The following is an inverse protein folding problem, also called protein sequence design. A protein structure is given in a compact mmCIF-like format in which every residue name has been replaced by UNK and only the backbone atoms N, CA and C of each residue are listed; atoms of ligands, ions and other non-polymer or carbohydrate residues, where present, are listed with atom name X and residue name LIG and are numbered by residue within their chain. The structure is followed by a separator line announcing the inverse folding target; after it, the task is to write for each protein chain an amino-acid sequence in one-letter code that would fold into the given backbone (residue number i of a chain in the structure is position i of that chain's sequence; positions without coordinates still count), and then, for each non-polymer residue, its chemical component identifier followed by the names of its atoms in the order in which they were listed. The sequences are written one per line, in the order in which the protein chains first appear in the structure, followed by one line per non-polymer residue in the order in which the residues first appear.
data_IF_251069305790
#
_entry.id   IF_251069305790
#
_cell.length_a   1.000
_cell.length_b   1.000
_cell.length_c   1.000
_cell.angle_alpha   90.00
_cell.angle_beta   90.00
_cell.angle_gamma   90.00
#
_symmetry.space_group_name_H-M   'P 1'
#
loop_
_entity.id
_entity.type
_entity.pdbx_description
1 polymer ?
#
# COMPACT_ATOMS: atom_id res chain seq x y z
N UNK A 1 -2.26 -9.82 -7.44
CA UNK A 1 -1.62 -10.65 -8.27
C UNK A 1 -2.79 -11.17 -9.78
N UNK A 2 -2.08 -10.04 -10.70
CA UNK A 2 -3.45 -10.12 -11.50
C UNK A 2 -2.91 -11.42 -12.70
N UNK A 3 -3.87 -12.09 -13.01
CA UNK A 3 -3.94 -13.14 -14.62
C UNK A 3 -5.33 -12.40 -15.60
N UNK A 4 -4.62 -12.49 -16.97
CA UNK A 4 -5.27 -12.96 -17.63
C UNK A 4 -4.14 -13.62 -19.12
N UNK A 5 -4.77 -14.36 -19.83
CA UNK A 5 -4.51 -14.80 -20.80
C UNK A 5 -4.96 -14.53 -22.33
N UNK A 6 -4.41 -14.23 -23.33
CA UNK A 6 -5.03 -13.73 -24.51
C UNK A 6 -4.45 -12.09 -24.55
N UNK A 7 -3.47 -11.86 -24.89
CA UNK A 7 -3.00 -10.77 -25.81
C UNK A 7 -3.29 -9.59 -25.24
N UNK A 8 -2.62 -8.93 -24.63
CA UNK A 8 -2.45 -7.34 -24.02
C UNK A 8 -2.69 -6.78 -22.73
N UNK A 9 -2.17 -6.92 -21.43
CA UNK A 9 -2.33 -5.72 -20.54
C UNK A 9 -1.48 -6.05 -19.86
N UNK A 10 -0.82 -4.92 -19.12
CA UNK A 10 0.23 -4.67 -18.17
C UNK A 10 -0.41 -5.27 -16.45
N UNK A 11 0.18 -6.06 -15.63
CA UNK A 11 0.33 -6.52 -14.32
C UNK A 11 0.59 -5.45 -13.58
N UNK A 12 -0.14 -4.83 -12.63
CA UNK A 12 0.03 -4.20 -11.19
C UNK A 12 0.30 -5.39 -10.02
N UNK A 13 1.07 -4.97 -9.24
CA UNK A 13 1.34 -5.28 -8.08
C UNK A 13 1.54 -4.41 -7.31
N UNK A 14 1.22 -4.42 -6.05
CA UNK A 14 0.62 -3.67 -4.51
C UNK A 14 1.13 -4.25 -3.74
N UNK A 15 0.77 -3.54 -2.63
CA UNK A 15 0.17 -3.80 -0.82
C UNK A 15 -1.16 -3.43 -0.29
N UNK A 16 -1.41 -3.93 0.22
CA UNK A 16 -2.60 -3.16 0.90
C UNK A 16 -2.83 -3.50 1.98
N UNK A 17 -3.49 -3.15 3.19
CA UNK A 17 -4.02 -3.69 4.30
C UNK A 17 -5.28 -3.64 5.01
N UNK A 18 -5.91 -4.84 5.62
CA UNK A 18 -7.03 -4.32 6.14
C UNK A 18 -7.45 -3.16 6.91
N UNK A 19 -8.36 -2.39 7.37
CA UNK A 19 -9.09 -1.67 8.02
C UNK A 19 -10.62 -1.49 8.58
N UNK A 20 -11.24 -2.99 8.34
CA UNK A 20 -11.89 -3.21 9.36
C UNK A 20 -11.99 -4.71 9.05
N UNK A 21 -13.25 -5.30 10.19
CA UNK A 21 -14.03 -6.74 10.15
C UNK A 21 -14.53 -6.75 9.37
N UNK A 22 -14.55 -6.21 8.37
CA UNK A 22 -15.58 -6.58 7.30
C UNK A 22 -14.80 -6.70 5.81
N UNK A 23 -14.26 -6.98 6.34
CA UNK A 23 -12.90 -7.26 5.00
C UNK A 23 -12.74 -5.79 4.10
N UNK A 24 -12.50 -4.56 4.25
CA UNK A 24 -12.28 -3.59 4.17
C UNK A 24 -10.65 -3.32 3.87
N UNK A 25 -10.08 -2.52 2.62
CA UNK A 25 -8.55 -3.37 2.02
C UNK A 25 -8.24 -1.31 1.75
N UNK A 26 -7.21 -0.94 2.52
CA UNK A 26 -6.54 0.44 2.12
C UNK A 26 -5.64 -0.06 0.50
N UNK A 27 -4.97 0.51 -0.62
CA UNK A 27 -4.09 0.35 -1.16
C UNK A 27 -4.33 1.25 -1.90
N UNK A 28 -3.01 1.51 -2.78
CA UNK A 28 -3.22 2.40 -3.83
C UNK A 28 -4.00 2.73 -4.96
N UNK A 29 -4.35 3.86 -5.15
CA UNK A 29 -5.59 3.58 -6.42
C UNK A 29 -4.67 3.75 -7.97
N UNK A 30 -3.26 4.03 -7.70
CA UNK A 30 -2.23 3.64 -9.10
C UNK A 30 -2.37 2.44 -9.71
N UNK A 31 -2.03 1.08 -8.07
CA UNK A 31 -2.31 0.39 -8.24
C UNK A 31 -2.70 -0.39 -9.17
N UNK A 32 -4.03 -0.25 -8.76
CA UNK A 32 -5.84 -0.26 -9.18
C UNK A 32 -6.51 0.34 -10.35
N UNK A 33 -5.77 1.22 -10.77
CA UNK A 33 -7.42 2.05 -11.50
C UNK A 33 -7.15 1.81 -12.66
N UNK A 34 -6.14 1.14 -13.51
CA UNK A 34 -6.36 0.27 -14.63
C UNK A 34 -6.88 -1.26 -14.60
N UNK A 35 -7.26 -1.99 -13.32
CA UNK A 35 -7.44 -3.33 -13.60
C UNK A 35 -8.49 -3.81 -14.04
N UNK A 36 -9.56 -4.36 -14.97
CA UNK A 36 -10.55 -5.28 -14.77
C UNK A 36 -10.41 -6.12 -14.02
N UNK A 37 -9.90 -6.74 -13.02
CA UNK A 37 -9.85 -7.35 -12.03
C UNK A 37 -9.20 -7.46 -10.52
N UNK A 38 -9.31 -6.74 -9.23
CA UNK A 38 -8.78 -7.12 -8.56
C UNK A 38 -8.74 -8.13 -7.99
N UNK A 39 -7.35 -8.66 -8.20
CA UNK A 39 -6.83 -9.94 -6.81
C UNK A 39 -6.27 -10.02 -5.63
N UNK A 40 -7.05 -10.29 -4.16
CA UNK A 40 -6.17 -10.37 -3.44
C UNK A 40 -5.39 -11.55 -3.18
N UNK A 41 -4.20 -11.63 -1.67
CA UNK A 41 -3.96 -12.82 -1.50
C UNK A 41 -3.44 -12.52 -0.51
N UNK A 42 -4.08 -13.34 0.43
CA UNK A 42 -3.50 -13.31 2.35
C UNK A 42 -2.08 -14.61 2.44
N UNK A 43 -0.87 -14.19 2.47
CA UNK A 43 0.11 -15.28 2.86
C UNK A 43 -0.29 -16.16 1.82
N UNK A 44 -0.39 -17.34 2.28
CA UNK A 44 -0.44 -18.90 1.14
C UNK A 44 -2.09 -19.09 1.04
N UNK A 45 -3.12 -18.08 1.36
CA UNK A 45 -4.25 -18.14 1.31
C UNK A 45 -4.83 -18.40 -0.05
N UNK A 46 -5.77 -18.85 -0.80
CA UNK A 46 -6.41 -18.67 -1.53
C UNK A 46 -6.50 -17.07 -2.47
N UNK A 47 -6.41 -16.71 -3.87
CA UNK A 47 -6.78 -15.79 -3.91
C UNK A 47 -8.38 -15.42 -4.21
N UNK A 48 -8.61 -14.35 -3.64
CA UNK A 48 -9.91 -13.78 -3.55
C UNK A 48 -9.96 -12.69 -4.24
N UNK A 49 -11.53 -12.51 -5.10
CA UNK A 49 -12.07 -11.66 -6.00
C UNK A 49 -12.09 -10.25 -4.67
N UNK A 50 -11.63 -9.02 -5.24
CA UNK A 50 -11.75 -7.88 -4.98
C UNK A 50 -12.38 -6.71 -5.73
N UNK A 51 -13.54 -6.09 -5.14
CA UNK A 51 -14.42 -5.49 -5.62
C UNK A 51 -13.73 -3.76 -5.08
N UNK A 52 -13.25 -2.58 -5.87
CA UNK A 52 -13.38 -1.50 -5.44
C UNK A 52 -14.72 -0.76 -5.28
N UNK A 53 -14.57 -0.07 -4.12
CA UNK A 53 -15.87 0.43 -3.69
C UNK A 53 -15.56 2.17 -3.64
N UNK A 54 -14.27 2.79 -3.42
CA UNK A 54 -14.46 4.22 -3.35
C UNK A 54 -12.67 3.96 -3.78
N UNK A 55 -12.64 5.14 -4.34
CA UNK A 55 -11.13 5.87 -4.97
C UNK A 55 -10.84 7.03 -4.76
N UNK A 56 -9.67 7.65 -3.94
CA UNK A 56 -9.49 9.19 -3.83
C UNK A 56 -8.47 9.35 -5.07
N UNK A 57 -8.14 9.78 -6.14
CA UNK A 57 -7.64 10.38 -7.01
C UNK A 57 -6.09 10.68 -6.53
N UNK A 58 -6.67 12.32 -5.82
CA UNK A 58 -5.86 13.38 -5.24
C UNK A 58 -5.01 12.44 -4.06
N UNK A 59 -5.24 11.88 -3.43
CA UNK A 59 -4.32 11.12 -2.63
C UNK A 59 -3.63 9.82 -2.44
N UNK A 60 -3.84 9.44 -3.97
CA UNK A 60 -3.66 8.13 -4.69
C UNK A 60 -3.71 6.94 -3.62
N UNK A 61 -5.25 7.25 -3.34
CA UNK A 61 -6.19 5.86 -2.58
C UNK A 61 -7.25 5.19 -3.03
N UNK A 62 -7.29 3.94 -2.59
CA UNK A 62 -8.56 3.16 -3.16
C UNK A 62 -8.62 1.91 -2.18
N UNK A 63 -10.25 2.31 -2.20
CA UNK A 63 -10.53 1.10 -1.15
C UNK A 63 -11.24 -0.05 -1.92
N UNK A 64 -11.01 -1.07 -1.51
CA UNK A 64 -10.81 -2.54 -1.73
C UNK A 64 -12.08 -3.54 -1.18
N UNK A 65 -12.87 -3.87 -1.41
CA UNK A 65 -13.66 -4.96 -0.42
C UNK A 65 -13.23 -6.45 -1.08
N UNK A 66 -13.21 -7.48 -0.16
CA UNK A 66 -13.05 -8.96 -0.09
C UNK A 66 -13.99 -9.46 0.59
N UNK A 67 -14.43 -10.31 0.18
CA UNK A 67 -15.48 -11.68 0.73
C UNK A 67 -14.72 -12.47 2.01
N UNK A 68 -14.26 -12.10 2.99
CA UNK A 68 -13.83 -12.08 4.08
C UNK A 68 -13.68 -11.71 5.88
N UNK A 69 -13.40 -12.04 7.03
CA UNK A 69 -13.31 -11.50 7.92
C UNK A 69 -12.13 -11.62 8.68
N UNK A 70 -11.20 -10.54 8.56
CA UNK A 70 -9.74 -10.73 9.04
C UNK A 70 -10.17 -10.50 10.50
N UNK A 71 -9.06 -11.31 11.43
CA UNK A 71 -9.16 -11.36 12.69
C UNK A 71 -8.54 -9.96 13.26
N UNK A 72 -7.58 -9.64 12.31
CA UNK A 72 -7.21 -8.04 12.96
C UNK A 72 -7.08 -7.19 11.59
N UNK A 73 -7.54 -6.34 11.93
CA UNK A 73 -7.45 -4.88 11.20
C UNK A 73 -6.62 -3.67 11.67
N UNK A 74 -5.90 -2.83 10.62
CA UNK A 74 -4.93 -1.61 11.43
C UNK A 74 -6.05 -0.57 11.86
N UNK A 75 -5.26 -0.02 12.97
CA UNK A 75 -5.58 0.75 13.70
C UNK A 75 -4.99 2.14 13.19
N UNK A 76 -5.70 3.21 12.64
CA UNK A 76 -5.23 4.32 12.15
C UNK A 76 -4.80 5.99 13.25
N UNK A 77 -3.51 6.50 12.94
CA UNK A 77 -3.04 7.11 14.07
C UNK A 77 -2.62 8.37 12.87
N UNK A 78 -3.39 9.70 13.65
CA UNK A 78 -3.34 11.03 12.90
C UNK A 78 -1.99 11.55 13.34
N UNK A 79 -1.34 12.08 12.83
CA UNK A 79 -0.05 12.75 12.60
C UNK A 79 1.16 12.21 13.16
N UNK A 80 2.53 12.75 12.65
CA UNK A 80 3.76 12.29 12.75
C UNK A 80 4.23 13.43 13.31
N UNK A 81 6.04 12.93 13.92
CA UNK A 81 6.73 14.08 13.76
C UNK A 81 7.62 13.34 12.89
N UNK A 82 8.52 14.90 12.77
CA UNK A 82 10.09 14.67 12.24
C UNK A 82 11.00 14.10 12.62
N UNK A 83 11.71 12.94 12.38
CA UNK A 83 12.30 11.95 13.35
C UNK A 83 11.93 11.14 13.62
N UNK A 84 10.51 10.79 13.73
CA UNK A 84 9.53 9.62 14.24
C UNK A 84 10.31 8.43 13.68
N UNK A 85 10.45 7.42 14.44
CA UNK A 85 10.77 6.09 13.70
C UNK A 85 9.50 5.50 13.43
N UNK A 86 9.50 4.78 12.35
CA UNK A 86 9.08 4.11 11.10
C UNK A 86 8.97 3.16 10.88
N UNK A 87 7.98 2.13 10.52
CA UNK A 87 8.58 0.77 9.89
C UNK A 87 7.13 1.06 8.64
N UNK A 88 8.18 0.06 7.25
CA UNK A 88 7.03 -0.19 5.99
C UNK A 88 6.80 -1.63 6.13
N UNK A 89 5.58 -2.13 5.65
CA UNK A 89 5.70 -3.12 5.40
C UNK A 89 4.87 -3.50 3.84
N UNK A 90 5.82 -4.27 3.18
CA UNK A 90 5.41 -4.56 1.93
C UNK A 90 5.23 -6.23 1.30
N UNK A 91 4.95 -6.64 -0.16
CA UNK A 91 5.58 -7.67 -0.82
C UNK A 91 5.76 -7.38 -2.09
N UNK A 92 7.10 -7.17 -1.86
CA UNK A 92 7.79 -6.54 -2.72
C UNK A 92 8.22 -7.73 -4.00
N UNK A 93 7.80 -7.74 -5.27
CA UNK A 93 7.57 -8.93 -6.22
C UNK A 93 6.90 -10.47 -5.38
N UNK A 94 5.64 -10.29 -5.34
CA UNK A 94 4.63 -10.98 -4.66
C UNK A 94 4.49 -12.52 -6.06
N UNK A 95 5.15 -13.41 -5.85
CA UNK A 95 4.88 -14.64 -6.93
C UNK A 95 6.67 -15.04 -7.65
N UNK A 96 7.38 -13.69 -7.55
CA UNK A 96 8.74 -13.87 -7.97
C UNK A 96 10.08 -14.38 -7.14
N UNK A 97 9.74 -13.53 -5.99
CA UNK A 97 10.84 -14.12 -4.71
C UNK A 97 10.40 -14.03 -3.50
N UNK A 98 9.34 -13.66 -3.08
CA UNK A 98 8.94 -13.96 -1.30
C UNK A 98 7.34 -14.56 -1.08
N UNK A 99 7.82 -15.41 -0.17
CA UNK A 99 6.60 -16.20 -0.12
C UNK A 99 6.10 -15.52 1.48
N UNK A 100 6.66 -14.59 1.86
CA UNK A 100 6.62 -13.23 3.31
C UNK A 100 7.06 -12.00 2.82
N UNK A 101 6.62 -11.27 3.39
CA UNK A 101 6.29 -9.92 3.07
C UNK A 101 7.59 -9.29 3.64
N UNK A 102 8.38 -8.13 2.94
CA UNK A 102 9.15 -7.35 3.66
C UNK A 102 8.88 -6.22 4.94
N UNK A 103 9.53 -6.58 5.91
CA UNK A 103 9.15 -5.39 6.68
C UNK A 103 10.82 -4.65 6.91
N UNK A 104 10.58 -2.83 6.66
CA UNK A 104 12.13 -2.16 6.60
C UNK A 104 11.70 -0.92 7.55
N UNK A 105 12.87 -0.31 8.16
CA UNK A 105 13.07 0.73 9.43
C UNK A 105 13.31 1.80 8.86
N UNK A 106 13.01 2.83 9.24
CA UNK A 106 13.62 3.71 9.02
C UNK A 106 12.68 4.87 9.96
N UNK A 107 12.82 6.53 9.71
CA UNK A 107 12.22 7.77 10.30
C UNK A 107 11.42 8.77 9.32
N UNK A 108 10.62 9.44 9.85
CA UNK A 108 10.21 10.74 9.02
C UNK A 108 11.02 11.46 8.70
N UNK A 109 11.25 11.44 7.73
CA UNK A 109 13.02 12.64 6.99
C UNK A 109 11.99 14.15 6.66
N UNK A 110 10.72 14.13 6.16
CA UNK A 110 10.02 15.26 6.24
C UNK A 110 8.41 15.01 6.78
N UNK A 111 7.82 16.37 6.70
CA UNK A 111 5.80 16.20 7.09
C UNK A 111 5.31 16.78 5.76
N UNK A 112 5.86 17.05 4.65
CA UNK A 112 5.81 17.52 3.93
C UNK A 112 6.28 17.23 2.36
N UNK A 113 5.71 17.27 1.64
CA UNK A 113 6.38 16.80 -0.25
C UNK A 113 6.91 17.99 -0.37
N UNK A 114 6.80 17.59 -1.88
CA UNK A 114 7.07 18.88 -3.20
C UNK A 114 6.25 19.77 -2.61
N UNK A 115 6.92 21.24 -2.86
CA UNK A 115 5.95 22.39 -2.93
C UNK A 115 5.10 22.50 -1.56
N UNK A 116 5.61 21.67 -0.31
CA UNK A 116 4.88 22.09 0.93
C UNK A 116 3.67 21.12 0.96
N UNK A 117 3.62 20.25 0.08
CA UNK A 117 2.21 19.27 0.10
C UNK A 117 2.07 18.42 1.71
N UNK A 118 1.82 18.98 2.37
CA UNK A 118 1.02 18.11 3.43
C UNK A 118 0.49 16.98 3.83
N UNK A 119 0.18 16.27 2.36
CA UNK A 119 -0.48 14.85 2.44
C UNK A 119 0.58 13.94 2.14
N UNK A 120 1.67 14.20 1.75
CA UNK A 120 3.08 13.56 1.47
C UNK A 120 4.01 13.61 2.86
N UNK A 121 4.36 12.42 3.45
CA UNK A 121 5.25 12.27 3.91
C UNK A 121 6.47 12.06 3.63
N UNK A 122 7.99 12.55 3.80
CA UNK A 122 9.24 11.75 3.15
C UNK A 122 9.31 10.71 4.44
N UNK A 123 10.30 9.46 4.22
CA UNK A 123 10.44 8.44 4.84
C UNK A 123 11.79 8.03 4.35
N UNK A 124 13.00 7.65 5.30
CA UNK A 124 14.51 7.07 4.93
C UNK A 124 14.05 5.32 5.14
N UNK A 125 12.61 5.09 5.43
CA UNK A 125 12.66 3.74 5.20
C UNK A 125 12.24 3.02 4.08
N UNK A 126 13.37 2.14 3.66
CA UNK A 126 13.31 1.15 1.62
C UNK A 126 12.26 0.72 1.53
N UNK A 127 11.97 1.44 0.35
CA UNK A 127 10.83 0.30 -0.26
C UNK A 127 10.87 0.26 -1.42
N UNK A 128 10.33 -0.63 -1.93
CA UNK A 128 10.27 -1.44 -3.60
C UNK A 128 9.26 -1.26 -3.76
N UNK A 129 9.35 -1.39 -5.39
CA UNK A 129 8.28 -2.13 -6.22
C UNK A 129 7.38 -3.27 -5.60
N UNK A 130 6.22 -2.98 -5.71
CA UNK A 130 5.09 -3.95 -4.73
C UNK A 130 4.90 -3.07 -3.07
N UNK A 131 5.63 -2.67 -2.78
CA UNK A 131 5.49 -2.14 -1.74
C UNK A 131 4.39 -1.00 -1.79
N UNK A 132 3.82 -0.45 -2.39
CA UNK A 132 2.82 0.61 -3.03
C UNK A 132 1.45 0.36 -2.29
N UNK A 133 1.15 0.52 -1.75
CA UNK A 133 -0.41 0.80 -0.72
C UNK A 133 -0.05 0.14 0.49
N UNK A 134 0.99 0.03 0.55
CA UNK A 134 1.37 -0.30 2.00
C UNK A 134 0.90 -0.16 3.37
N UNK A 135 1.01 -0.32 4.18
CA UNK A 135 1.33 0.10 5.67
C UNK A 135 2.47 0.86 6.28
N UNK A 136 2.89 2.43 6.15
CA UNK A 136 3.85 2.81 6.78
C UNK A 136 3.11 2.95 8.50
N UNK A 137 3.97 2.30 9.54
CA UNK A 137 3.55 1.85 10.70
C UNK A 137 4.45 2.96 11.75
N UNK A 138 3.78 2.78 12.92
CA UNK A 138 4.77 3.34 13.64
C UNK A 138 5.27 2.36 15.47
N UNK A 139 5.71 2.44 15.69
CA UNK A 139 6.49 1.69 16.27
C UNK A 139 5.41 0.79 17.61
N UNK A 140 4.02 1.59 18.04
CA UNK A 140 2.89 0.96 18.37
C UNK A 140 1.75 0.07 17.23
N UNK A 141 2.49 -0.28 16.29
CA UNK A 141 1.67 -0.58 15.02
C UNK A 141 0.33 -0.14 14.92
N UNK A 142 0.60 1.26 14.91
CA UNK A 142 -0.82 1.77 13.93
C UNK A 142 -0.11 2.47 12.62
N UNK A 143 -0.95 2.67 11.86
CA UNK A 143 -0.65 3.19 10.67
C UNK A 143 -0.95 4.67 11.06
N UNK A 144 0.28 5.30 10.17
CA UNK A 144 0.27 6.83 10.33
C UNK A 144 0.47 7.31 8.78
N UNK A 145 0.51 6.36 7.89
CA UNK A 145 0.31 6.54 6.08
C UNK A 145 0.60 5.74 5.37
N UNK A 146 0.44 5.72 3.99
CA UNK A 146 0.43 4.51 3.33
C UNK A 146 1.54 4.92 2.35
N UNK A 147 2.32 3.61 2.12
CA UNK A 147 3.42 3.48 0.91
C UNK A 147 3.31 3.81 -0.06
N UNK A 148 3.30 5.01 -1.43
CA UNK A 148 3.36 5.02 -2.26
C UNK A 148 4.62 4.81 -3.40
N UNK A 149 5.17 5.28 -3.60
CA UNK A 149 6.35 4.61 -4.24
C UNK A 149 7.82 5.36 -3.77
N UNK A 150 8.93 5.35 -4.38
CA UNK A 150 10.22 5.83 -4.39
C UNK A 150 9.35 7.25 -5.26
N UNK A 151 10.03 8.21 -4.50
CA UNK A 151 9.56 9.76 -5.39
C UNK A 151 10.85 9.37 -6.36
N UNK A 152 10.32 9.96 -8.02
CA UNK A 152 11.65 9.83 -9.15
C UNK A 152 11.33 11.40 -9.31
N UNK A 153 12.37 12.27 -8.74
CA UNK A 153 11.99 13.79 -8.73
C UNK A 153 12.30 14.15 -10.10
N UNK A 154 12.88 13.09 -11.25
CA UNK A 154 12.83 13.94 -12.10
C UNK A 154 11.66 13.84 -13.52
N UNK A 155 10.70 12.35 -13.21
CA UNK A 155 9.43 12.16 -13.82
C UNK A 155 8.07 13.04 -12.70
N UNK A 156 7.83 13.24 -12.07
CA UNK A 156 7.06 13.58 -10.82
C UNK A 156 7.10 14.75 -10.91
N UNK A 157 7.16 15.66 -12.11
CA UNK A 157 6.81 17.05 -12.27
C UNK A 157 6.02 17.48 -12.67
#
# INVERSE_FOLDING_TARGET
MCYLSAEASKTSLGTGFFVSSEGHIITNYHVVKDCSFVQVTLGLAPKMAGRMMAHDAANDLALIKVETHPTAFASLRSGVRLGEGVAAFGFPLAGLLATSGNFTLGNVTAVAGLGDDTRILQISAPVQPGSSGGPLLDYSGNVVGVVEGKLNAITDK
#
